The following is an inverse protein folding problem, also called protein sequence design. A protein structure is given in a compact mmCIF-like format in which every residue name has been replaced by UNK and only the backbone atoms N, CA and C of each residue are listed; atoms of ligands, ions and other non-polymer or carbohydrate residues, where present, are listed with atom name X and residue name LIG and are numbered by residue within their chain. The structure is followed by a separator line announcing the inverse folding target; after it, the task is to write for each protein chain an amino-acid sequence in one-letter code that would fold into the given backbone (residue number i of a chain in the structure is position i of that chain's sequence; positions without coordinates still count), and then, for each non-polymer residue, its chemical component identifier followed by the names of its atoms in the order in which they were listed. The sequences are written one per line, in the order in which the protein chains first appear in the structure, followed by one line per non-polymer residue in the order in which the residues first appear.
data_IF_882406340539
#
_entry.id   IF_882406340539
#
_cell.length_a   1.000
_cell.length_b   1.000
_cell.length_c   1.000
_cell.angle_alpha   90.00
_cell.angle_beta   90.00
_cell.angle_gamma   90.00
#
_symmetry.space_group_name_H-M   'P 1'
#
loop_
_entity.id
_entity.type
_entity.pdbx_description
1 polymer ?
#
# COMPACT_ATOMS: atom_id res chain seq x y z
N UNK A 1 -10.72 4.10 -29.51
CA UNK A 1 -10.41 5.29 -30.36
C UNK A 1 -10.24 6.49 -29.77
N UNK A 2 -8.76 7.19 -29.77
CA UNK A 2 -8.68 8.24 -28.75
C UNK A 2 -9.60 9.30 -29.53
N UNK A 3 -9.24 10.49 -28.63
CA UNK A 3 -10.84 11.52 -29.14
C UNK A 3 -10.07 12.26 -30.24
N UNK A 4 -8.60 11.97 -30.79
CA UNK A 4 -8.25 12.78 -31.42
C UNK A 4 -8.53 12.11 -33.29
N UNK A 5 -8.90 10.90 -32.97
CA UNK A 5 -9.70 9.69 -34.02
C UNK A 5 -10.57 10.18 -34.39
N UNK A 6 -11.40 10.56 -33.69
CA UNK A 6 -12.77 10.73 -33.63
C UNK A 6 -12.67 12.13 -34.71
N UNK A 7 -12.51 12.94 -34.11
CA UNK A 7 -12.25 14.51 -34.57
C UNK A 7 -11.81 14.58 -35.81
N UNK A 8 -10.98 13.79 -36.46
CA UNK A 8 -10.38 13.77 -37.95
C UNK A 8 -11.18 13.13 -38.84
N UNK A 9 -11.62 12.12 -38.58
CA UNK A 9 -12.55 10.61 -39.05
C UNK A 9 -13.80 11.79 -39.35
N UNK A 10 -14.23 12.29 -37.76
CA UNK A 10 -15.63 13.23 -38.80
C UNK A 10 -15.32 14.60 -39.71
N UNK A 11 -14.22 14.83 -39.52
CA UNK A 11 -14.14 16.22 -40.70
C UNK A 11 -13.55 15.85 -42.09
N UNK A 12 -12.92 14.15 -41.83
CA UNK A 12 -12.52 13.84 -43.03
C UNK A 12 -13.47 13.09 -43.89
N UNK A 13 -14.59 11.97 -43.18
CA UNK A 13 -15.23 11.37 -43.85
C UNK A 13 -16.58 11.36 -43.52
N UNK A 14 -17.34 12.29 -42.36
CA UNK A 14 -18.15 12.65 -42.40
C UNK A 14 -18.27 14.08 -42.87
N UNK A 15 -17.66 14.74 -43.20
CA UNK A 15 -17.56 16.08 -43.81
C UNK A 15 -18.13 16.61 -42.80
N UNK A 16 -17.57 16.55 -41.70
CA UNK A 16 -17.74 17.94 -41.00
C UNK A 16 -16.83 19.19 -40.49
N UNK A 17 -17.17 20.50 -40.76
CA UNK A 17 -16.95 21.56 -41.23
C UNK A 17 -15.42 21.66 -40.01
N UNK A 18 -14.28 22.39 -39.55
CA UNK A 18 -13.72 22.20 -38.56
C UNK A 18 -14.06 23.37 -37.76
N UNK A 19 -15.43 24.42 -38.35
CA UNK A 19 -15.77 25.20 -36.75
C UNK A 19 -16.61 24.43 -36.11
N UNK A 20 -17.76 23.12 -36.17
CA UNK A 20 -18.68 22.52 -36.16
C UNK A 20 -17.75 21.90 -34.67
N UNK A 21 -17.20 20.82 -35.50
CA UNK A 21 -15.82 20.36 -34.49
C UNK A 21 -15.14 21.04 -33.62
N UNK A 22 -14.80 22.11 -33.54
CA UNK A 22 -14.45 23.29 -32.39
C UNK A 22 -15.46 22.81 -31.46
N UNK A 23 -16.32 23.12 -31.58
CA UNK A 23 -17.34 23.84 -30.87
C UNK A 23 -17.78 22.87 -29.98
N UNK A 24 -18.19 21.27 -31.22
CA UNK A 24 -18.79 19.94 -30.51
C UNK A 24 -17.39 19.45 -29.53
N UNK A 25 -16.29 19.78 -29.70
CA UNK A 25 -15.06 18.78 -28.99
C UNK A 25 -14.65 19.42 -28.28
N UNK A 26 -15.18 20.98 -27.81
CA UNK A 26 -14.45 22.03 -27.07
C UNK A 26 -12.90 22.20 -27.70
N UNK A 27 -12.17 22.08 -28.55
CA UNK A 27 -10.76 22.35 -28.90
C UNK A 27 -10.79 23.33 -29.88
N UNK A 28 -9.47 24.29 -29.55
CA UNK A 28 -9.43 25.32 -30.40
C UNK A 28 -9.54 24.73 -31.92
N UNK A 29 -9.99 25.76 -32.86
CA UNK A 29 -9.41 25.25 -34.52
C UNK A 29 -7.89 25.46 -34.98
N UNK A 30 -6.59 26.29 -34.11
CA UNK A 30 -5.51 25.36 -34.29
C UNK A 30 -4.95 24.42 -34.06
N UNK A 31 -5.70 23.42 -33.08
CA UNK A 31 -5.30 22.34 -32.45
C UNK A 31 -6.06 21.50 -33.65
N UNK A 32 -6.55 22.12 -34.12
CA UNK A 32 -7.97 21.22 -35.34
C UNK A 32 -7.19 20.64 -36.65
N UNK A 33 -6.19 21.79 -37.05
CA UNK A 33 -5.62 21.84 -38.47
C UNK A 33 -4.41 21.31 -37.74
N UNK A 34 -3.84 21.07 -36.70
CA UNK A 34 -2.23 20.27 -36.53
C UNK A 34 -2.71 19.06 -36.18
N UNK A 35 -3.96 18.03 -36.06
CA UNK A 35 -4.42 17.01 -35.89
C UNK A 35 -4.58 16.19 -37.35
N UNK A 36 -5.08 17.35 -38.28
CA UNK A 36 -5.25 17.14 -39.62
C UNK A 36 -4.02 17.30 -40.20
N UNK A 37 -3.30 17.67 -40.45
CA UNK A 37 -1.90 17.48 -40.95
C UNK A 37 -0.47 16.59 -40.44
N UNK A 38 -0.98 16.54 -38.76
CA UNK A 38 -0.76 15.30 -38.45
C UNK A 38 -1.22 14.03 -39.28
N UNK A 39 -2.36 13.71 -39.21
CA UNK A 39 -2.68 12.56 -39.71
C UNK A 39 -2.72 12.69 -41.57
N UNK A 40 -2.50 13.75 -42.34
CA UNK A 40 -2.16 13.99 -43.63
C UNK A 40 -0.86 13.12 -43.87
N UNK A 41 0.15 13.48 -42.84
CA UNK A 41 1.68 13.25 -42.98
C UNK A 41 1.82 11.83 -42.46
N UNK A 42 0.99 10.91 -41.74
CA UNK A 42 1.38 10.00 -41.30
C UNK A 42 0.06 8.79 -40.76
N UNK A 43 -0.87 9.09 -41.10
CA UNK A 43 -2.45 8.32 -41.29
C UNK A 43 -2.86 8.41 -39.88
N UNK A 44 -3.23 7.53 -39.18
CA UNK A 44 -4.28 7.37 -37.93
C UNK A 44 -2.84 7.26 -36.65
N UNK A 45 -1.69 6.64 -37.06
CA UNK A 45 -1.04 6.68 -36.41
C UNK A 45 0.16 7.94 -35.70
N UNK A 46 -0.24 9.04 -36.53
CA UNK A 46 0.31 10.06 -35.99
C UNK A 46 -0.36 11.14 -34.84
N UNK A 47 -1.76 10.62 -35.59
CA UNK A 47 -2.52 10.85 -34.13
C UNK A 47 -3.03 10.33 -32.65
N UNK A 48 -2.12 9.23 -32.31
CA UNK A 48 -1.45 9.20 -31.07
C UNK A 48 -0.78 9.86 -30.41
N UNK A 49 -0.56 10.31 -29.14
CA UNK A 49 -0.03 11.01 -27.89
C UNK A 49 1.62 10.73 -28.47
N UNK A 50 2.28 11.39 -28.75
CA UNK A 50 3.45 11.39 -28.86
C UNK A 50 4.47 12.05 -27.19
N UNK A 51 4.98 11.75 -27.10
CA UNK A 51 5.36 11.69 -25.67
C UNK A 51 6.07 13.50 -25.75
N UNK A 52 5.65 14.26 -24.86
CA UNK A 52 6.46 15.50 -24.87
C UNK A 52 7.15 15.61 -23.95
N UNK A 53 8.33 14.37 -24.11
CA UNK A 53 9.42 14.39 -22.75
C UNK A 53 10.42 15.05 -23.79
N UNK A 54 10.75 16.32 -23.35
CA UNK A 54 12.02 16.95 -23.69
C UNK A 54 13.12 16.01 -24.54
N UNK A 55 13.55 15.95 -25.69
CA UNK A 55 14.46 15.35 -26.47
C UNK A 55 15.93 15.24 -26.25
N UNK A 56 16.26 16.35 -25.52
CA UNK A 56 17.49 16.17 -24.51
C UNK A 56 17.36 16.90 -23.25
N UNK A 57 18.22 17.10 -21.69
CA UNK A 57 17.95 17.31 -20.49
C UNK A 57 19.49 17.80 -20.73
N UNK A 58 20.17 18.69 -20.99
CA UNK A 58 21.37 19.19 -20.13
C UNK A 58 21.63 19.09 -19.44
N UNK A 59 20.61 18.92 -18.16
CA UNK A 59 21.24 18.96 -16.61
C UNK A 59 20.64 17.47 -16.42
N UNK A 60 20.62 16.53 -17.63
CA UNK A 60 20.85 14.96 -16.99
C UNK A 60 22.41 14.75 -16.19
N UNK A 61 22.10 14.20 -15.26
CA UNK A 61 23.30 13.46 -14.71
C UNK A 61 24.16 12.81 -15.76
N UNK A 62 25.49 12.83 -15.88
CA UNK A 62 26.26 11.98 -16.55
C UNK A 62 26.18 10.86 -16.19
N UNK A 63 26.34 10.04 -17.12
CA UNK A 63 26.63 8.30 -17.49
C UNK A 63 27.53 7.96 -16.49
N UNK A 64 28.40 8.47 -16.49
CA UNK A 64 30.06 7.98 -15.48
C UNK A 64 29.02 7.99 -14.18
N UNK A 65 28.84 9.21 -13.68
CA UNK A 65 28.43 9.22 -12.79
C UNK A 65 27.09 8.45 -12.27
N UNK A 66 26.27 8.13 -13.43
CA UNK A 66 25.12 6.94 -12.38
C UNK A 66 25.86 5.61 -12.56
N UNK A 67 27.14 5.10 -13.87
CA UNK A 67 27.44 3.90 -13.01
C UNK A 67 28.01 3.66 -11.78
N UNK A 68 28.82 4.93 -11.41
CA UNK A 68 29.41 5.25 -10.16
C UNK A 68 28.74 5.15 -8.83
N UNK A 69 27.23 5.64 -9.54
CA UNK A 69 26.59 5.41 -8.18
C UNK A 69 25.42 3.91 -8.14
N UNK A 70 25.64 3.12 -8.93
CA UNK A 70 25.36 1.90 -9.25
C UNK A 70 26.53 1.36 -8.47
N UNK A 71 27.34 0.93 -8.86
CA UNK A 71 28.75 0.52 -8.43
C UNK A 71 28.91 0.43 -6.98
N UNK A 72 28.37 1.84 -6.30
CA UNK A 72 28.85 1.94 -5.10
C UNK A 72 27.61 1.54 -3.78
N UNK A 73 26.03 1.53 -5.03
CA UNK A 73 25.34 0.88 -4.45
C UNK A 73 25.36 -0.54 -4.22
N UNK A 74 25.98 -1.53 -5.24
CA UNK A 74 26.36 -2.90 -4.95
C UNK A 74 27.35 -3.06 -4.26
N UNK A 75 28.67 -2.39 -4.14
CA UNK A 75 29.46 -2.79 -2.99
C UNK A 75 29.11 -2.46 -1.55
N UNK A 76 28.21 -1.20 -1.23
CA UNK A 76 28.19 -1.45 -0.07
C UNK A 76 26.82 -1.96 0.59
N UNK A 77 26.16 -2.42 -0.35
CA UNK A 77 24.89 -3.77 -0.23
C UNK A 77 25.97 -5.06 -0.27
N UNK A 78 26.80 -5.76 -1.10
CA UNK A 78 27.26 -6.69 -0.96
C UNK A 78 28.48 -6.72 0.65
N UNK A 79 28.81 -5.57 0.79
CA UNK A 79 29.62 -5.60 2.49
C UNK A 79 28.84 -5.43 3.56
N UNK A 80 27.42 -5.48 3.60
CA UNK A 80 25.98 -5.32 4.25
C UNK A 80 26.02 -4.32 5.09
N UNK A 81 26.91 -2.87 4.48
CA UNK A 81 27.08 -1.76 4.81
C UNK A 81 25.58 -0.62 4.45
N UNK A 82 25.35 0.28 5.21
CA UNK A 82 24.94 1.28 4.92
C UNK A 82 24.69 1.52 3.36
N UNK A 83 24.07 1.16 2.38
CA UNK A 83 24.55 1.84 1.08
C UNK A 83 23.01 3.11 0.74
N UNK A 84 22.61 3.68 1.66
CA UNK A 84 21.62 4.96 1.59
C UNK A 84 22.00 5.45 0.35
N UNK A 85 21.14 6.41 -0.16
CA UNK A 85 21.61 7.81 -1.41
C UNK A 85 21.95 8.95 -0.18
N UNK A 86 21.97 9.02 1.23
CA UNK A 86 23.31 10.33 1.92
C UNK A 86 24.30 9.31 1.67
N UNK A 87 24.87 8.14 2.01
CA UNK A 87 25.70 7.33 2.48
C UNK A 87 26.95 7.43 1.06
N UNK A 88 25.89 7.06 -0.37
CA UNK A 88 26.59 7.13 -1.93
C UNK A 88 26.86 8.57 -1.82
N UNK A 89 26.30 9.50 -1.61
CA UNK A 89 26.54 11.02 -1.99
C UNK A 89 28.28 11.37 -1.08
N UNK A 90 28.28 10.89 0.45
CA UNK A 90 29.19 11.02 0.60
C UNK A 90 30.22 10.20 0.27
N UNK A 91 30.33 9.12 -0.21
CA UNK A 91 31.27 8.51 -1.04
C UNK A 91 32.14 9.02 -2.03
N UNK A 92 31.04 9.28 -2.99
CA UNK A 92 30.98 10.21 -4.26
C UNK A 92 32.23 11.81 -3.91
N UNK A 93 31.42 12.30 -3.04
CA UNK A 93 32.54 13.46 -2.47
C UNK A 93 33.86 13.15 -2.77
N UNK A 94 34.35 12.39 -1.65
CA UNK A 94 35.62 11.80 -1.47
C UNK A 94 36.49 11.35 -2.54
N UNK A 95 35.66 10.99 -3.72
CA UNK A 95 36.11 10.64 -5.07
C UNK A 95 36.43 11.70 -6.14
N UNK A 96 36.58 13.04 -5.71
CA UNK A 96 36.27 14.37 -6.38
C UNK A 96 35.58 14.03 -7.54
N UNK A 97 34.69 14.99 -7.67
CA UNK A 97 33.88 15.58 -9.15
C UNK A 97 32.30 15.78 -8.53
N UNK A 98 31.96 16.67 -9.33
CA UNK A 98 30.71 17.31 -9.21
C UNK A 98 29.88 16.11 -8.76
N UNK A 99 28.89 16.47 -7.68
CA UNK A 99 28.45 15.21 -6.52
C UNK A 99 26.48 15.36 -6.77
N UNK A 100 26.16 14.53 -7.30
CA UNK A 100 24.82 14.52 -7.76
C UNK A 100 24.21 14.67 -5.86
N UNK A 101 22.72 15.67 -6.29
CA UNK A 101 22.14 15.46 -4.68
C UNK A 101 21.59 14.16 -4.37
N UNK A 102 21.05 13.99 -3.05
CA UNK A 102 20.70 13.35 -2.42
C UNK A 102 18.98 12.15 -2.94
N UNK A 103 18.50 13.80 -3.84
CA UNK A 103 17.17 13.34 -4.17
C UNK A 103 17.42 12.19 -5.48
N UNK A 104 18.64 13.25 -6.35
CA UNK A 104 18.93 12.86 -7.62
C UNK A 104 19.31 11.19 -7.66
N UNK A 105 20.27 10.69 -6.49
CA UNK A 105 20.74 9.54 -6.51
C UNK A 105 19.79 8.69 -6.23
N UNK A 106 18.60 8.93 -5.46
CA UNK A 106 17.63 8.15 -4.96
C UNK A 106 16.67 8.09 -6.49
N UNK A 107 16.52 9.34 -7.05
CA UNK A 107 15.50 8.67 -8.71
C UNK A 107 16.37 8.04 -9.57
N UNK A 108 17.86 8.10 -9.72
CA UNK A 108 18.74 7.00 -10.07
C UNK A 108 18.55 5.39 -9.61
N UNK A 109 18.79 5.37 -8.53
CA UNK A 109 18.73 4.10 -7.67
C UNK A 109 17.05 3.61 -7.98
N UNK A 110 16.16 4.46 -7.99
CA UNK A 110 14.57 3.82 -8.37
C UNK A 110 14.43 3.59 -9.70
N UNK A 111 14.92 4.59 -10.77
CA UNK A 111 14.94 3.94 -12.11
C UNK A 111 15.61 2.71 -11.98
N UNK A 112 16.18 2.29 -11.52
CA UNK A 112 17.38 1.24 -11.80
C UNK A 112 16.61 -0.12 -11.25
N UNK A 113 15.31 -0.10 -9.91
CA UNK A 113 14.93 -1.28 -9.34
C UNK A 113 15.91 -1.27 -8.72
N UNK A 114 17.00 -0.28 -7.87
CA UNK A 114 17.77 -0.45 -6.77
C UNK A 114 17.34 -0.31 -5.52
N UNK A 115 15.79 0.34 -4.88
CA UNK A 115 15.13 0.88 -3.86
C UNK A 115 13.89 -0.24 -4.16
N UNK A 116 13.84 -1.18 -2.67
CA UNK A 116 12.43 -1.64 -2.31
C UNK A 116 11.27 -0.48 -2.20
N UNK A 117 9.99 -0.09 -2.57
CA UNK A 117 9.35 0.69 -2.03
C UNK A 117 9.12 0.24 -0.74
N UNK A 118 8.68 1.18 0.24
CA UNK A 118 8.62 1.53 1.61
C UNK A 118 6.74 0.96 1.07
N UNK A 119 6.01 0.04 2.05
CA UNK A 119 4.29 -0.11 1.94
C UNK A 119 4.07 1.07 2.18
N UNK A 120 3.11 1.97 1.25
CA UNK A 120 2.55 2.67 1.50
C UNK A 120 1.76 2.69 3.20
N UNK A 121 1.73 4.10 2.91
CA UNK A 121 1.09 4.14 4.82
C UNK A 121 -0.52 3.77 4.70
N UNK A 122 -1.41 2.74 4.93
CA UNK A 122 -3.03 2.06 4.71
C UNK A 122 -3.82 3.52 4.60
N UNK A 123 -4.39 3.65 3.84
CA UNK A 123 -5.49 4.39 2.98
C UNK A 123 -6.22 5.09 4.11
N UNK A 124 -6.49 6.20 4.08
CA UNK A 124 -7.41 6.81 5.34
C UNK A 124 -8.78 6.52 5.10
N UNK A 125 -9.22 5.89 3.66
CA UNK A 125 -10.42 5.51 2.90
C UNK A 125 -10.83 4.18 3.68
N UNK A 126 -9.74 3.08 4.76
CA UNK A 126 -10.28 2.04 5.39
C UNK A 126 -10.15 2.30 6.88
N UNK A 127 -10.51 3.46 7.39
CA UNK A 127 -10.80 3.59 8.91
C UNK A 127 -12.24 3.97 8.59
N UNK A 128 -13.60 2.95 9.41
CA UNK A 128 -14.52 3.05 9.44
C UNK A 128 -14.44 3.57 11.41
N UNK A 129 -15.71 4.67 10.87
CA UNK A 129 -15.85 5.21 12.62
C UNK A 129 -17.13 4.50 13.23
N UNK A 130 -16.60 3.75 14.41
CA UNK A 130 -17.30 3.30 15.14
C UNK A 130 -18.07 4.02 16.34
N UNK A 131 -19.20 3.52 16.86
CA UNK A 131 -19.97 4.15 17.88
C UNK A 131 -20.70 3.04 18.26
N UNK A 132 -21.00 3.11 19.24
CA UNK A 132 -22.50 2.16 20.00
C UNK A 132 -23.75 2.79 19.77
N UNK A 133 -24.49 1.92 19.67
CA UNK A 133 -25.69 2.13 19.11
C UNK A 133 -26.33 2.74 20.49
N UNK A 134 -26.28 2.76 21.67
CA UNK A 134 -26.92 3.39 22.88
C UNK A 134 -26.26 3.76 24.06
N UNK A 135 -26.53 4.41 24.57
CA UNK A 135 -25.65 5.35 26.04
C UNK A 135 -25.50 3.84 27.08
N UNK A 136 -24.08 3.82 27.44
CA UNK A 136 -23.83 2.76 28.75
C UNK A 136 -23.42 1.30 27.63
N UNK A 137 -23.63 1.23 26.78
CA UNK A 137 -23.10 -0.04 26.05
C UNK A 137 -21.95 -0.47 26.20
N UNK A 138 -20.99 0.81 25.46
CA UNK A 138 -20.01 0.51 25.54
C UNK A 138 -19.18 1.95 26.26
N UNK A 139 -18.02 1.44 27.01
CA UNK A 139 -17.18 2.28 28.15
C UNK A 139 -15.94 2.25 27.42
N UNK A 140 -15.36 3.39 26.76
CA UNK A 140 -13.85 3.13 26.28
C UNK A 140 -13.13 3.47 27.34
N UNK A 141 -11.67 2.91 27.17
CA UNK A 141 -10.55 3.42 28.36
C UNK A 141 -9.22 3.57 27.64
N UNK A 142 -8.39 4.67 27.76
CA UNK A 142 -7.13 4.60 27.22
C UNK A 142 -6.53 5.68 28.07
N UNK A 143 -5.30 5.69 28.30
CA UNK A 143 -4.60 7.05 29.33
C UNK A 143 -3.53 7.42 28.14
N UNK A 144 -2.89 8.73 28.40
CA UNK A 144 -2.19 9.18 27.80
C UNK A 144 -1.05 9.97 28.45
N UNK A 145 0.42 9.67 28.38
CA UNK A 145 1.07 10.20 29.15
C UNK A 145 1.16 11.53 28.80
N UNK A 146 1.33 12.61 29.78
CA UNK A 146 1.68 14.31 29.69
C UNK A 146 2.75 14.88 30.48
N UNK A 147 3.50 15.50 30.28
CA UNK A 147 4.44 16.70 30.60
C UNK A 147 4.00 17.77 31.25
N UNK A 148 4.09 17.68 32.81
CA UNK A 148 4.05 18.84 33.16
C UNK A 148 4.78 20.16 33.06
N UNK A 149 3.88 20.96 32.91
CA UNK A 149 5.56 22.21 33.18
C UNK A 149 6.37 22.24 33.79
N UNK A 150 6.25 21.50 35.39
CA UNK A 150 7.35 21.22 35.39
C UNK A 150 8.43 20.41 35.46
N UNK A 151 8.17 19.73 34.61
CA UNK A 151 9.31 18.58 33.73
C UNK A 151 8.55 17.54 33.58
N UNK A 152 7.97 17.12 35.02
CA UNK A 152 7.52 15.84 35.48
C UNK A 152 6.48 15.27 34.54
N UNK A 153 6.84 13.98 34.53
CA UNK A 153 5.75 12.81 33.54
C UNK A 153 4.67 12.27 33.97
N UNK A 154 3.38 12.21 33.75
CA UNK A 154 2.42 11.63 34.92
C UNK A 154 1.84 11.23 33.51
N UNK A 155 0.38 10.08 33.86
CA UNK A 155 -0.18 9.38 32.46
C UNK A 155 -1.53 9.43 33.51
N UNK A 156 -2.70 10.11 32.31
CA UNK A 156 -3.82 10.46 32.41
C UNK A 156 -4.72 9.26 32.27
N UNK A 157 -5.45 8.82 33.36
CA UNK A 157 -6.59 7.92 32.61
C UNK A 157 -8.15 8.58 32.52
N UNK A 158 -8.43 8.04 31.44
CA UNK A 158 -10.17 8.36 31.25
C UNK A 158 -10.79 7.26 31.14
N UNK A 159 -11.85 7.48 31.19
CA UNK A 159 -13.14 6.31 30.73
C UNK A 159 -14.47 7.37 30.35
N UNK A 160 -14.76 7.29 28.84
CA UNK A 160 -15.53 7.95 28.53
C UNK A 160 -16.95 7.05 27.72
N UNK A 161 -18.17 7.06 27.73
CA UNK A 161 -19.25 6.68 27.01
C UNK A 161 -19.16 6.59 25.72
N UNK A 162 -18.94 5.61 24.84
CA UNK A 162 -18.78 5.55 23.24
C UNK A 162 -20.11 5.83 22.66
N UNK A 163 -21.26 5.52 23.34
CA UNK A 163 -22.39 6.37 22.15
C UNK A 163 -22.56 8.13 22.52
N UNK A 164 -22.62 8.51 23.64
CA UNK A 164 -22.76 10.03 24.21
C UNK A 164 -21.89 10.74 23.83
N UNK A 165 -20.49 10.08 24.00
CA UNK A 165 -18.98 11.19 24.13
C UNK A 165 -18.85 11.37 25.53
N UNK A 166 -19.79 11.24 26.49
CA UNK A 166 -19.66 11.79 28.20
C UNK A 166 -18.51 11.38 28.78
N UNK A 167 -17.95 11.72 29.34
CA UNK A 167 -16.43 11.61 29.88
C UNK A 167 -16.94 11.11 31.37
N UNK A 168 -17.07 10.18 31.60
CA UNK A 168 -17.74 9.55 32.40
C UNK A 168 -16.63 9.30 34.32
N UNK A 169 -15.16 10.02 34.13
CA UNK A 169 -14.13 9.81 34.96
C UNK A 169 -12.49 9.78 33.91
N UNK A 170 -11.68 10.78 34.99
CA UNK A 170 -10.75 10.95 34.64
C UNK A 170 -9.92 12.13 35.67
N UNK A 171 -8.73 10.70 35.61
CA UNK A 171 -7.64 11.42 37.00
C UNK A 171 -5.83 11.17 36.68
N UNK A 172 -5.12 11.90 36.88
CA UNK A 172 -3.48 11.59 37.11
C UNK A 172 -3.18 11.28 37.92
N UNK A 173 -1.94 10.17 37.54
CA UNK A 173 -1.16 9.27 38.26
C UNK A 173 0.21 8.91 37.87
N UNK A 174 1.11 9.51 38.54
CA UNK A 174 2.64 9.06 37.93
C UNK A 174 2.43 7.92 36.97
N UNK A 175 1.97 6.36 37.43
CA UNK A 175 2.08 4.83 36.62
C UNK A 175 0.65 4.79 36.92
N UNK A 176 0.21 4.27 35.76
CA UNK A 176 -1.28 3.73 36.04
C UNK A 176 -1.05 1.65 36.07
N UNK A 177 -1.53 1.53 37.02
CA UNK A 177 -1.66 0.40 37.40
C UNK A 177 -2.92 -0.30 36.68
N UNK A 178 -2.70 -2.03 37.30
CA UNK A 178 -4.36 -2.32 37.02
C UNK A 178 -5.05 -2.01 38.44
N UNK A 179 -4.88 -1.90 39.24
CA UNK A 179 -5.28 -1.81 40.27
C UNK A 179 -6.47 -0.40 40.29
N UNK A 180 -5.64 0.65 39.80
CA UNK A 180 -5.78 1.87 39.86
C UNK A 180 -7.64 2.08 38.49
N UNK A 181 -7.01 1.29 37.49
CA UNK A 181 -7.85 0.94 36.16
C UNK A 181 -9.28 0.49 36.94
N UNK A 182 -9.14 -0.96 37.80
CA UNK A 182 -10.43 -1.87 38.86
C UNK A 182 -11.16 -0.10 39.51
N UNK A 183 -10.13 0.35 40.65
CA UNK A 183 -10.53 1.45 41.50
C UNK A 183 -11.54 2.47 40.26
N UNK A 184 -11.07 3.15 39.81
CA UNK A 184 -11.39 4.13 39.33
C UNK A 184 -12.87 3.49 38.30
N UNK A 185 -12.70 2.40 37.41
CA UNK A 185 -13.75 1.31 36.88
C UNK A 185 -15.22 1.18 37.92
N UNK A 186 -14.78 0.73 38.98
CA UNK A 186 -15.89 0.48 39.88
C UNK A 186 -16.25 2.31 40.68
N UNK A 187 -15.57 2.91 40.88
CA UNK A 187 -16.41 4.44 40.84
C UNK A 187 -17.26 4.67 40.03
N UNK A 188 -16.97 4.29 38.71
CA UNK A 188 -17.98 4.87 37.29
C UNK A 188 -18.70 3.59 37.24
N UNK A 189 -18.69 2.53 38.12
CA UNK A 189 -20.06 1.77 38.01
C UNK A 189 -21.08 1.87 39.02
N UNK A 190 -20.38 2.27 40.24
CA UNK A 190 -21.27 2.90 40.98
C UNK A 190 -22.05 4.34 41.17
N UNK A 191 -21.51 4.91 39.86
CA UNK A 191 -22.18 6.34 39.37
C UNK A 191 -23.62 6.26 38.37
N UNK A 192 -23.09 5.67 37.77
CA UNK A 192 -23.60 5.45 36.72
C UNK A 192 -24.37 4.20 35.90
N UNK A 193 -23.99 2.98 36.92
CA UNK A 193 -24.15 1.58 36.62
C UNK A 193 -23.48 0.98 35.45
N UNK A 194 -23.58 -0.34 35.79
CA UNK A 194 -22.85 -1.31 35.30
C UNK A 194 -23.03 -0.60 33.40
N UNK A 195 -21.69 -1.01 32.39
CA UNK A 195 -22.04 -1.11 30.81
C UNK A 195 -22.17 -2.52 30.53
N UNK A 196 -22.54 -2.69 29.27
CA UNK A 196 -22.90 -3.98 28.36
C UNK A 196 -21.17 -4.21 28.04
N UNK A 197 -20.68 -3.70 27.69
CA UNK A 197 -19.29 -3.68 27.38
C UNK A 197 -18.13 -2.97 27.88
N UNK A 198 -17.19 -3.34 27.80
CA UNK A 198 -15.77 -2.22 27.66
C UNK A 198 -15.18 -2.40 26.15
N UNK A 199 -14.34 -1.22 25.86
CA UNK A 199 -13.15 -1.29 24.47
C UNK A 199 -11.68 -0.45 25.28
N UNK A 200 -11.07 -1.49 25.56
CA UNK A 200 -9.65 -0.73 25.90
C UNK A 200 -8.79 -1.38 25.12
N UNK A 201 -7.33 -0.71 25.05
CA UNK A 201 -6.62 -1.04 24.03
C UNK A 201 -5.97 -2.79 24.68
N UNK A 202 -4.85 -3.21 24.14
CA UNK A 202 -3.92 -3.72 24.46
C UNK A 202 -3.03 -3.95 25.99
N UNK A 203 -2.95 -2.38 26.60
CA UNK A 203 -1.82 -2.70 27.94
C UNK A 203 -2.30 -3.34 28.60
N UNK A 204 -1.19 -4.01 29.38
CA UNK A 204 -1.09 -5.12 30.06
C UNK A 204 -1.60 -4.69 31.52
N UNK A 205 -2.27 -3.42 31.56
CA UNK A 205 -3.06 -2.94 32.71
C UNK A 205 -4.24 -3.15 32.65
N UNK A 206 -5.25 -3.46 31.18
CA UNK A 206 -6.33 -3.80 31.04
C UNK A 206 -6.55 -5.18 30.11
N UNK A 207 -5.50 -6.01 29.94
CA UNK A 207 -5.93 -7.34 29.25
C UNK A 207 -4.27 -8.08 29.42
N UNK A 208 -3.88 -9.18 30.01
CA UNK A 208 -2.95 -10.36 29.89
C UNK A 208 -2.65 -10.94 28.78
N UNK A 209 -3.81 -11.20 27.80
CA UNK A 209 -4.03 -12.00 27.04
C UNK A 209 -2.82 -12.59 26.38
N UNK A 210 -1.84 -11.93 26.11
CA UNK A 210 -0.69 -12.03 25.27
C UNK A 210 0.31 -12.74 26.19
N UNK A 211 0.27 -12.99 27.29
CA UNK A 211 0.84 -13.49 28.49
C UNK A 211 0.36 -14.62 29.13
N UNK A 212 -1.32 -15.14 28.38
CA UNK A 212 -1.62 -16.49 28.56
C UNK A 212 -1.91 -16.90 30.02
N UNK A 213 -2.48 -15.55 30.62
CA UNK A 213 -3.26 -15.05 31.84
C UNK A 213 -3.92 -14.49 31.81
N UNK A 214 -5.40 -14.52 32.74
CA UNK A 214 -5.90 -13.09 33.04
C UNK A 214 -5.75 -12.56 33.93
N UNK A 215 -5.52 -10.85 33.83
CA UNK A 215 -5.62 -10.02 34.65
C UNK A 215 -6.43 -9.68 35.53
N UNK A 216 -6.52 -8.96 36.84
CA UNK A 216 -7.28 -8.46 37.89
C UNK A 216 -8.75 -7.56 37.15
N UNK A 217 -8.45 -6.99 35.95
CA UNK A 217 -10.17 -5.96 35.47
C UNK A 217 -10.43 -7.38 34.59
N UNK A 218 -9.99 -8.43 33.66
CA UNK A 218 -10.39 -9.39 33.16
C UNK A 218 -11.55 -10.27 34.12
N UNK A 219 -10.66 -10.25 35.32
CA UNK A 219 -11.75 -11.16 36.13
C UNK A 219 -12.90 -10.60 36.94
N UNK A 220 -12.59 -9.07 36.97
CA UNK A 220 -13.80 -8.19 37.40
C UNK A 220 -14.79 -8.03 36.26
N UNK A 221 -14.55 -8.00 35.38
CA UNK A 221 -15.26 -7.83 33.90
C UNK A 221 -16.56 -9.37 33.95
N UNK A 222 -15.40 -10.41 33.86
CA UNK A 222 -16.68 -11.48 34.06
C UNK A 222 -17.36 -12.04 35.21
N UNK A 223 -16.54 -11.30 36.27
CA UNK A 223 -17.53 -11.49 37.50
C UNK A 223 -18.88 -10.73 37.43
N UNK A 224 -19.14 -9.81 36.75
CA UNK A 224 -19.69 -8.34 36.61
C UNK A 224 -20.62 -8.68 35.19
N UNK A 225 -20.23 -10.03 34.72
CA UNK A 225 -21.18 -10.21 33.12
C UNK A 225 -20.67 -9.54 31.93
N UNK A 226 -19.48 -8.26 32.71
CA UNK A 226 -19.30 -7.37 31.64
C UNK A 226 -18.51 -8.08 30.47
N UNK A 227 -18.62 -7.37 28.85
CA UNK A 227 -17.88 -8.04 27.78
C UNK A 227 -16.67 -7.24 27.69
N UNK A 228 -16.10 -7.57 27.57
CA UNK A 228 -14.48 -6.90 27.15
C UNK A 228 -14.55 -7.13 25.92
N UNK A 229 -14.09 -5.88 24.92
CA UNK A 229 -13.56 -5.61 23.34
C UNK A 229 -12.40 -5.19 23.26
N UNK A 230 -11.98 -6.04 22.73
CA UNK A 230 -10.11 -5.75 22.45
C UNK A 230 -9.83 -5.20 21.24
N UNK A 231 -9.00 -4.65 20.86
CA UNK A 231 -8.35 -4.63 19.05
C UNK A 231 -7.54 -5.27 18.36
N UNK A 232 -8.20 -6.31 17.96
CA UNK A 232 -7.65 -7.17 16.86
C UNK A 232 -5.91 -6.21 16.76
N UNK A 233 -4.99 -7.15 16.85
CA UNK A 233 -3.43 -7.34 16.67
C UNK A 233 -3.23 -7.00 15.39
N UNK A 234 -2.59 -6.20 15.02
CA UNK A 234 -1.97 -6.01 13.42
C UNK A 234 -1.01 -7.16 13.25
N UNK A 235 -1.26 -8.19 13.27
CA UNK A 235 -0.33 -9.56 12.71
C UNK A 235 0.48 -8.90 11.78
N UNK A 236 1.67 -8.61 11.65
CA UNK A 236 2.18 -8.44 10.00
C UNK A 236 2.09 -9.82 9.56
N UNK A 237 1.54 -9.73 8.15
CA UNK A 237 1.95 -11.26 7.56
C UNK A 237 3.71 -11.25 7.41
N UNK A 238 3.69 -12.48 7.79
CA UNK A 238 5.44 -12.79 7.59
C UNK A 238 5.28 -12.68 5.86
N UNK A 239 7.11 -12.09 5.36
CA UNK A 239 6.93 -12.25 4.48
C UNK A 239 7.48 -13.35 3.70
N UNK A 240 6.65 -13.99 2.85
CA UNK A 240 7.29 -14.91 1.83
C UNK A 240 8.18 -14.57 1.49
N UNK A 241 9.50 -15.18 1.52
CA UNK A 241 10.99 -14.91 0.80
C UNK A 241 10.36 -15.59 -0.39
N UNK A 242 10.16 -14.97 -1.34
CA UNK A 242 9.78 -15.27 -3.01
C UNK A 242 11.59 -15.33 -3.55
N UNK A 243 12.07 -16.65 -3.37
CA UNK A 243 13.00 -17.30 -4.26
C UNK A 243 12.89 -17.25 -5.55
N UNK A 244 12.86 -16.55 -6.23
CA UNK A 244 12.82 -16.01 -8.04
C UNK A 244 14.22 -15.72 -8.16
N UNK A 245 15.53 -16.96 -8.52
CA UNK A 245 16.47 -16.79 -9.11
C UNK A 245 16.51 -17.73 -10.22
N UNK A 246 16.23 -16.78 -11.34
CA UNK A 246 16.40 -17.42 -12.71
C UNK A 246 16.59 -16.74 -13.61
N UNK A 247 17.57 -15.91 -13.84
CA UNK A 247 17.51 -15.08 -15.33
C UNK A 247 17.93 -16.31 -16.31
N UNK A 248 17.47 -15.88 -17.93
CA UNK A 248 18.08 -16.80 -18.40
C UNK A 248 19.34 -15.84 -19.56
N UNK A 249 20.50 -16.75 -19.33
CA UNK A 249 21.58 -15.82 -20.26
C UNK A 249 21.58 -15.92 -21.35
N UNK A 250 21.67 -14.31 -21.61
CA UNK A 250 21.93 -13.65 -23.33
C UNK A 250 23.24 -13.99 -23.97
N UNK A 251 24.10 -14.38 -24.08
CA UNK A 251 25.26 -15.20 -24.82
C UNK A 251 24.46 -16.08 -25.88
N UNK A 252 24.35 -15.76 -27.04
CA UNK A 252 24.03 -16.69 -28.40
C UNK A 252 25.88 -17.24 -28.48
N UNK A 253 25.58 -18.50 -29.11
CA UNK A 253 26.70 -19.30 -29.57
C UNK A 253 26.06 -19.96 -31.07
N UNK A 254 26.27 -19.46 -32.15
CA UNK A 254 25.73 -20.26 -33.49
C UNK A 254 25.93 -21.43 -33.29
N UNK A 255 24.79 -22.41 -34.35
CA UNK A 255 25.00 -23.44 -34.40
C UNK A 255 25.94 -24.46 -35.25
N UNK A 256 26.59 -25.65 -34.75
CA UNK A 256 27.27 -26.38 -35.88
C UNK A 256 26.38 -27.68 -35.83
N UNK A 257 26.10 -27.79 -37.16
CA UNK A 257 25.40 -28.99 -37.88
C UNK A 257 25.87 -30.11 -37.63
N UNK A 258 24.79 -31.24 -37.46
CA UNK A 258 25.45 -32.45 -37.67
C UNK A 258 24.27 -33.53 -37.86
N UNK A 259 23.66 -34.20 -38.50
CA UNK A 259 22.98 -35.24 -38.68
C UNK A 259 22.60 -36.16 -38.35
N UNK A 260 21.43 -36.64 -37.92
CA UNK A 260 21.09 -38.25 -38.03
C UNK A 260 19.80 -38.93 -37.38
N UNK A 261 18.89 -38.74 -38.09
CA UNK A 261 18.18 -40.37 -38.36
C UNK A 261 17.87 -41.65 -37.66
N UNK A 262 16.72 -41.44 -37.23
CA UNK A 262 15.94 -43.15 -37.02
C UNK A 262 14.36 -42.33 -36.38
N UNK A 263 13.20 -42.55 -36.48
CA UNK A 263 12.34 -44.11 -36.99
C UNK A 263 11.73 -44.57 -35.80
N UNK A 264 10.48 -44.75 -35.84
CA UNK A 264 9.92 -45.37 -35.41
C UNK A 264 9.11 -45.55 -34.30
N UNK A 265 7.99 -45.83 -33.66
CA UNK A 265 6.56 -46.36 -34.14
C UNK A 265 5.51 -46.33 -33.67
N UNK A 266 4.65 -46.07 -33.70
CA UNK A 266 3.22 -47.22 -33.58
C UNK A 266 2.25 -46.60 -32.25
N UNK A 267 0.68 -46.08 -32.78
CA UNK A 267 -0.15 -47.01 -33.11
C UNK A 267 -0.79 -46.52 -31.15
N UNK A 268 -2.38 -46.62 -31.28
CA UNK A 268 -3.39 -46.79 -32.16
C UNK A 268 -4.28 -46.46 -31.49
N UNK A 269 -5.47 -45.08 -32.06
CA UNK A 269 -6.93 -45.51 -32.21
C UNK A 269 -7.92 -46.11 -31.08
N UNK A 270 -8.82 -45.29 -30.92
CA UNK A 270 -10.36 -45.48 -30.71
C UNK A 270 -11.08 -46.16 -29.71
N UNK A 271 -12.42 -45.98 -29.55
CA UNK A 271 -13.70 -45.05 -30.00
C UNK A 271 -14.58 -45.16 -28.90
N UNK A 272 -15.37 -43.98 -29.37
CA UNK A 272 -17.34 -44.15 -28.31
C UNK A 272 -17.75 -44.70 -27.57
N UNK A 273 -18.59 -44.33 -26.67
CA UNK A 273 -19.16 -42.88 -26.65
C UNK A 273 -20.59 -43.01 -26.26
N UNK A 274 -21.49 -42.06 -25.67
CA UNK A 274 -22.78 -41.38 -25.60
C UNK A 274 -23.29 -42.18 -24.25
N UNK A 275 -23.72 -41.36 -22.85
CA UNK A 275 -25.17 -40.47 -23.12
C UNK A 275 -26.27 -41.36 -22.98
N UNK A 276 -26.81 -40.88 -21.40
CA UNK A 276 -28.21 -41.32 -20.86
C UNK A 276 -28.64 -40.70 -19.86
N UNK A 277 -29.19 -39.09 -19.58
CA UNK A 277 -29.48 -38.73 -18.39
C UNK A 277 -31.60 -39.51 -18.59
N UNK A 278 -32.57 -38.48 -17.78
CA UNK A 278 -32.65 -38.25 -16.86
C UNK A 278 -33.63 -38.87 -15.52
N UNK A 279 -34.07 -38.15 -14.93
CA UNK A 279 -35.05 -37.92 -13.89
C UNK A 279 -34.76 -38.63 -12.86
N UNK A 280 -35.63 -38.11 -11.17
CA UNK A 280 -36.27 -37.48 -11.19
C UNK A 280 -36.99 -37.03 -9.79
N UNK A 281 -37.22 -36.46 -8.69
CA UNK A 281 -37.97 -36.09 -7.71
C UNK A 281 -38.10 -36.40 -6.40
N UNK A 282 -38.28 -35.01 -5.41
CA UNK A 282 -38.88 -34.56 -4.75
C UNK A 282 -39.13 -35.90 -3.16
N UNK A 283 -39.44 -35.37 -2.55
CA UNK A 283 -38.85 -34.23 -1.51
C UNK A 283 -40.00 -34.83 -0.15
N UNK A 284 -39.28 -33.54 0.93
CA UNK A 284 -40.07 -33.54 2.02
C UNK A 284 -39.39 -32.52 3.43
#
# INVERSE_FOLDING_TARGET
MSKNHVIVHQIRDAGMSVTNASHQYKISRQRIYQLLKAYDAGGDQALEPQSRRPLSNPRATDQKTVELILELRTKLTAAELDAGPLTIQYHLRNMAGPVPSDSTIRRILHAHGLITPQPKKRPKSSLHRFQADQPNETWQSDFTEATLATGRKVEILHWIDDHSRYLLHASVHDEITTQIVIDSFTWCINRYGPPQSTLTDNGLVYTTRLLKGLNKFEKLLITLGIRQKTVALITRKPKEKSNASTRPSIYGSMPARQRNRSKSCKRSWTNFGTCTTPSGRTGH
#
